data_IF_529276372858
#
_entry.id   IF_529276372858
#
_cell.length_a   1.000
_cell.length_b   1.000
_cell.length_c   1.000
_cell.angle_alpha   90.00
_cell.angle_beta   90.00
_cell.angle_gamma   90.00
#
_symmetry.space_group_name_H-M   'P 1'
#
loop_
_entity.id
_entity.type
_entity.pdbx_description
1 polymer ?
#
# COMPACT_ATOMS: atom_id res chain seq x y z
N UNK A 1 6.49 -13.53 -11.48
CA UNK A 1 6.35 -12.51 -11.63
C UNK A 1 5.65 -11.48 -10.96
N UNK A 2 6.34 -10.80 -10.21
CA UNK A 2 5.83 -9.57 -9.15
C UNK A 2 4.80 -8.74 -9.87
N UNK A 3 3.68 -8.85 -9.44
CA UNK A 3 2.57 -8.18 -9.97
C UNK A 3 2.79 -6.65 -9.60
N UNK A 4 2.74 -5.41 -10.12
CA UNK A 4 3.13 -4.08 -10.31
C UNK A 4 1.34 -3.80 -8.79
N UNK A 5 1.20 -3.79 -8.15
CA UNK A 5 0.33 -3.15 -7.65
C UNK A 5 0.77 -1.53 -7.80
N UNK A 6 -1.20 -1.73 -7.85
CA UNK A 6 -1.34 -0.49 -8.09
C UNK A 6 -1.85 0.22 -6.62
N UNK A 7 -2.28 1.94 -6.22
CA UNK A 7 -3.12 2.21 -5.11
C UNK A 7 -4.15 1.52 -5.07
N UNK A 8 -4.58 1.79 -6.44
CA UNK A 8 -6.52 1.47 -6.84
C UNK A 8 -6.61 0.00 -6.65
N UNK A 9 -5.71 -1.09 -6.56
CA UNK A 9 -5.81 -2.30 -6.11
C UNK A 9 -5.99 -2.52 -5.22
N UNK A 10 -4.55 -2.13 -4.64
CA UNK A 10 -4.87 -2.26 -2.75
C UNK A 10 -5.93 -1.44 -2.25
N UNK A 11 -6.53 -0.74 -2.40
CA UNK A 11 -7.71 -0.15 -2.09
C UNK A 11 -8.90 -1.00 -2.59
N UNK A 12 -8.65 -1.56 -3.93
CA UNK A 12 -9.85 -2.12 -4.26
C UNK A 12 -10.12 -4.09 -2.88
N UNK A 13 -8.84 -4.27 -2.63
CA UNK A 13 -8.29 -5.75 -1.80
C UNK A 13 -8.76 -5.23 -0.52
N UNK A 14 -9.16 -4.00 -0.06
CA UNK A 14 -9.79 -3.40 1.25
C UNK A 14 -11.01 -3.18 1.20
N UNK A 15 -11.77 -3.12 0.15
CA UNK A 15 -13.24 -2.42 -0.39
C UNK A 15 -12.65 -1.34 0.26
N UNK A 16 -11.77 -0.22 -0.04
CA UNK A 16 -11.96 1.21 0.35
C UNK A 16 -11.60 2.05 -0.71
N UNK A 17 -11.61 3.29 -0.50
CA UNK A 17 -11.32 4.28 -1.78
C UNK A 17 -10.05 4.01 -1.92
N UNK A 18 -9.47 4.76 -2.67
CA UNK A 18 -8.09 5.19 -2.81
C UNK A 18 -7.30 6.29 -2.04
N UNK A 19 -8.04 7.10 -1.64
CA UNK A 19 -8.01 8.30 -0.94
C UNK A 19 -8.41 8.56 0.16
N UNK A 20 -8.86 7.36 0.51
CA UNK A 20 -9.15 6.86 1.96
C UNK A 20 -8.00 6.45 2.66
N UNK A 21 -7.79 5.03 1.88
CA UNK A 21 -7.03 4.25 2.00
C UNK A 21 -5.74 4.86 2.85
N UNK A 22 -5.02 6.28 1.31
CA UNK A 22 -3.95 7.04 1.67
C UNK A 22 -4.08 7.79 2.67
N UNK A 23 -5.19 8.57 3.16
CA UNK A 23 -5.36 9.51 4.64
C UNK A 23 -5.13 8.38 5.88
N UNK A 24 -5.60 7.17 5.92
CA UNK A 24 -5.56 6.14 6.91
C UNK A 24 -4.33 5.65 7.12
N UNK A 25 -3.14 5.38 5.97
CA UNK A 25 -1.97 5.02 6.16
C UNK A 25 -1.08 6.02 6.71
N UNK A 26 -1.05 7.48 6.15
CA UNK A 26 -0.30 8.10 6.39
C UNK A 26 -0.95 8.65 7.78
N UNK A 27 -2.24 8.55 8.63
CA UNK A 27 -2.68 8.64 9.80
C UNK A 27 -2.00 7.84 10.81
N UNK A 28 -2.15 6.46 10.40
CA UNK A 28 -1.80 5.23 11.24
C UNK A 28 -0.61 4.55 11.01
N UNK A 29 -0.17 4.56 10.22
CA UNK A 29 1.76 3.96 9.57
C UNK A 29 2.68 5.08 9.58
N UNK A 30 2.02 6.54 9.07
CA UNK A 30 2.84 7.45 8.59
C UNK A 30 3.25 7.63 7.15
N UNK A 31 3.46 6.63 6.56
CA UNK A 31 3.94 5.95 5.15
C UNK A 31 2.50 5.68 4.12
N UNK A 32 2.93 6.33 2.56
CA UNK A 32 2.00 6.30 1.67
C UNK A 32 1.75 4.43 1.89
N UNK A 33 0.83 4.15 1.55
CA UNK A 33 0.72 2.74 0.64
C UNK A 33 1.13 1.96 -0.12
N UNK A 34 1.94 2.60 -0.83
CA UNK A 34 2.84 2.20 -1.86
C UNK A 34 4.25 2.39 -1.35
N UNK A 35 4.84 2.99 -0.68
CA UNK A 35 6.21 3.39 0.32
C UNK A 35 6.02 2.17 1.44
N UNK A 36 5.00 1.73 1.57
CA UNK A 36 4.79 0.47 2.88
C UNK A 36 5.03 -0.64 1.83
N UNK A 37 4.67 -0.67 0.95
CA UNK A 37 4.83 -2.45 0.01
C UNK A 37 6.31 -2.29 -0.59
N UNK A 38 6.24 -1.40 -0.57
CA UNK A 38 7.52 -1.29 -1.50
C UNK A 38 8.76 -1.57 0.05
N UNK A 39 8.65 -1.19 1.09
CA UNK A 39 9.40 -1.61 2.06
C UNK A 39 8.98 -3.38 2.54
N UNK A 40 7.82 -3.42 2.38
CA UNK A 40 7.50 -5.22 2.67
C UNK A 40 8.46 -5.51 1.48
N UNK A 41 8.54 -5.39 0.67
CA UNK A 41 8.73 -6.29 -0.83
C UNK A 41 10.35 -6.21 -0.31
N UNK A 42 11.08 -5.29 -0.08
CA UNK A 42 12.31 -5.00 0.79
C UNK A 42 12.64 -5.68 1.38
N UNK A 43 12.27 -6.26 2.43
CA UNK A 43 11.94 -7.37 4.04
C UNK A 43 12.00 -8.51 3.28
N UNK A 44 11.40 -8.81 2.66
CA UNK A 44 10.75 -10.37 2.09
C UNK A 44 11.81 -10.76 1.02
N UNK A 45 12.68 -10.36 0.30
CA UNK A 45 13.33 -10.65 -0.75
C UNK A 45 14.58 -10.91 -0.57
N UNK A 46 14.80 -11.01 1.02
CA UNK A 46 16.30 -11.67 2.01
C UNK A 46 16.03 -12.95 2.15
#
# INVERSE_FOLDING_TARGET
PERPWQLGDLARSANLDPAYLSRLFRRDVGLAPMAYLARIRAEHDF
#
